data_IF_687007255645
#
_entry.id   IF_687007255645
#
_cell.length_a   1.000
_cell.length_b   1.000
_cell.length_c   1.000
_cell.angle_alpha   90.00
_cell.angle_beta   90.00
_cell.angle_gamma   90.00
#
_symmetry.space_group_name_H-M   'P 1'
#
loop_
_entity.id
_entity.type
_entity.pdbx_description
1 polymer ?
#
# COMPACT_ATOMS: atom_id res chain seq x y z
N UNK A 1 -20.55 -6.80 -9.65
CA UNK A 1 -18.85 -7.00 -9.70
C UNK A 1 -17.95 -8.25 -9.37
N UNK A 2 -17.71 -9.08 -10.67
CA UNK A 2 -16.88 -10.07 -10.08
C UNK A 2 -15.19 -9.44 -10.08
N UNK A 3 -13.92 -9.43 -9.04
CA UNK A 3 -12.71 -9.30 -8.70
C UNK A 3 -12.06 -10.08 -9.34
N UNK A 4 -11.51 -10.35 -10.47
CA UNK A 4 -10.54 -10.96 -10.73
C UNK A 4 -9.08 -10.37 -10.40
N UNK A 5 -8.62 -11.92 -9.92
CA UNK A 5 -6.97 -12.16 -9.13
C UNK A 5 -6.50 -12.25 -10.83
N UNK A 6 -5.41 -11.17 -11.07
CA UNK A 6 -4.45 -11.00 -12.50
C UNK A 6 -3.09 -12.02 -11.93
N UNK A 7 -2.62 -12.26 -13.25
CA UNK A 7 -1.58 -12.85 -13.09
C UNK A 7 -0.46 -11.35 -13.62
N UNK A 8 0.26 -10.69 -12.56
CA UNK A 8 1.08 -9.83 -13.32
C UNK A 8 2.48 -9.82 -13.61
N UNK A 9 2.45 -10.26 -14.57
CA UNK A 9 3.59 -10.12 -15.62
C UNK A 9 5.03 -9.68 -15.58
N UNK A 10 4.95 -8.69 -15.16
CA UNK A 10 6.11 -7.62 -14.65
C UNK A 10 5.98 -6.21 -13.52
N UNK A 11 6.92 -5.86 -13.49
CA UNK A 11 6.69 -4.67 -12.51
C UNK A 11 5.87 -3.72 -12.95
N UNK A 12 5.36 -2.75 -12.46
CA UNK A 12 4.50 -1.86 -13.12
C UNK A 12 5.47 -0.75 -11.98
N UNK A 13 6.29 0.05 -12.50
CA UNK A 13 6.78 1.62 -11.42
C UNK A 13 6.45 2.53 -11.86
N UNK A 14 6.38 3.64 -11.19
CA UNK A 14 5.76 5.07 -10.79
C UNK A 14 6.98 5.61 -11.20
N UNK A 15 6.28 6.40 -12.45
CA UNK A 15 7.20 7.66 -13.70
C UNK A 15 8.24 6.81 -14.57
N UNK A 16 8.06 5.21 -14.71
CA UNK A 16 8.01 4.56 -15.80
C UNK A 16 7.40 4.40 -16.57
N UNK A 17 7.57 4.75 -18.32
CA UNK A 17 6.51 4.31 -18.93
C UNK A 17 6.85 3.25 -19.16
N UNK A 18 5.94 2.10 -19.60
CA UNK A 18 5.22 1.14 -19.73
C UNK A 18 5.63 0.75 -21.43
N UNK A 19 5.85 -0.52 -21.40
CA UNK A 19 6.19 -0.66 -22.84
C UNK A 19 5.25 -2.50 -22.98
N UNK A 20 5.70 -3.01 -24.29
CA UNK A 20 4.74 -3.97 -24.41
C UNK A 20 5.42 -5.56 -23.87
N UNK A 21 6.28 -5.01 -22.86
CA UNK A 21 6.35 -6.20 -22.04
C UNK A 21 6.05 -6.02 -20.57
N UNK A 22 5.17 -5.50 -20.39
CA UNK A 22 4.61 -4.70 -18.91
C UNK A 22 2.85 -5.05 -19.58
N UNK A 23 2.61 -6.60 -19.32
CA UNK A 23 1.43 -7.41 -19.74
C UNK A 23 1.22 -7.63 -18.34
N UNK A 24 -0.76 -8.01 -18.17
CA UNK A 24 -1.53 -8.30 -17.19
C UNK A 24 -2.62 -9.84 -18.01
N UNK A 25 -2.18 -10.63 -17.20
CA UNK A 25 -2.93 -12.15 -17.92
C UNK A 25 -4.28 -12.64 -16.26
N UNK A 26 -5.24 -12.77 -17.25
CA UNK A 26 -6.36 -13.09 -16.29
C UNK A 26 -7.53 -14.24 -17.33
N UNK A 27 -7.92 -15.11 -16.59
CA UNK A 27 -9.00 -16.27 -16.83
C UNK A 27 -10.58 -15.68 -17.28
N UNK A 28 -10.49 -15.70 -18.50
CA UNK A 28 -12.15 -15.88 -18.80
C UNK A 28 -12.68 -17.19 -19.10
N UNK A 29 -14.17 -17.20 -18.95
CA UNK A 29 -15.12 -18.76 -19.37
C UNK A 29 -15.39 -18.10 -20.55
N UNK A 30 -15.12 -18.71 -21.84
CA UNK A 30 -15.39 -18.61 -22.95
C UNK A 30 -17.15 -19.42 -23.48
N UNK A 31 -18.14 -18.78 -23.82
CA UNK A 31 -18.98 -19.02 -24.18
C UNK A 31 -19.01 -19.71 -25.70
N UNK A 32 -18.83 -19.12 -26.52
CA UNK A 32 -19.05 -19.11 -27.69
C UNK A 32 -17.22 -18.71 -28.59
N UNK A 33 -16.63 -19.34 -29.25
CA UNK A 33 -15.66 -18.94 -29.99
C UNK A 33 -16.18 -17.53 -31.03
N UNK A 34 -15.35 -16.66 -31.72
CA UNK A 34 -14.66 -15.64 -31.59
C UNK A 34 -13.82 -14.83 -31.39
N UNK A 35 -13.67 -13.40 -32.23
CA UNK A 35 -12.87 -12.01 -31.99
C UNK A 35 -13.45 -11.73 -30.59
N UNK A 36 -12.46 -10.94 -30.02
CA UNK A 36 -12.02 -10.22 -28.50
C UNK A 36 -11.17 -9.01 -28.67
N UNK A 37 -11.59 -7.70 -28.61
CA UNK A 37 -11.35 -6.88 -28.05
C UNK A 37 -11.43 -6.59 -26.48
N UNK A 38 -10.27 -5.93 -25.77
CA UNK A 38 -10.73 -5.39 -24.03
C UNK A 38 -9.63 -4.28 -24.29
N UNK A 39 -10.21 -3.11 -23.37
CA UNK A 39 -9.86 -2.09 -23.04
C UNK A 39 -9.98 -1.98 -21.55
N UNK A 40 -9.00 -1.37 -20.52
CA UNK A 40 -9.17 -0.56 -19.52
C UNK A 40 -8.99 0.72 -19.29
N UNK A 41 -9.91 1.34 -18.80
CA UNK A 41 -9.69 2.77 -19.50
C UNK A 41 -8.71 3.25 -18.30
N UNK A 42 -8.01 4.91 -18.65
CA UNK A 42 -7.17 5.17 -17.98
C UNK A 42 -7.13 5.16 -16.47
N UNK A 43 -6.24 4.77 -15.62
CA UNK A 43 -6.46 4.72 -14.36
C UNK A 43 -4.63 5.11 -14.01
N UNK A 44 -4.63 5.99 -13.45
CA UNK A 44 -3.09 6.39 -12.75
C UNK A 44 -2.19 6.67 -13.81
N UNK A 45 -2.31 7.17 -14.73
CA UNK A 45 -2.05 7.18 -16.09
C UNK A 45 -1.59 5.86 -16.91
N UNK A 46 -2.44 4.65 -16.56
CA UNK A 46 -1.76 3.33 -17.22
C UNK A 46 -3.40 3.10 -18.08
N UNK A 47 -3.61 2.49 -19.45
CA UNK A 47 -4.25 1.80 -20.03
C UNK A 47 -3.25 0.63 -20.14
N UNK A 48 -4.54 -0.50 -20.34
CA UNK A 48 -4.18 -1.85 -20.71
C UNK A 48 -5.41 -2.24 -21.41
N UNK A 49 -4.91 -3.01 -23.03
CA UNK A 49 -5.25 -3.43 -23.97
C UNK A 49 -5.25 -4.74 -24.81
N UNK A 50 -5.90 -5.16 -25.12
CA UNK A 50 -5.84 -6.64 -25.45
C UNK A 50 -6.77 -7.58 -26.58
N UNK A 51 -6.43 -7.75 -27.67
CA UNK A 51 -7.58 -8.42 -28.45
C UNK A 51 -7.05 -9.43 -29.26
N UNK A 52 -7.97 -10.24 -29.50
CA UNK A 52 -7.90 -11.94 -30.16
C UNK A 52 -8.85 -12.61 -30.64
N UNK A 53 -8.35 -13.75 -30.92
CA UNK A 53 -9.56 -15.05 -30.75
C UNK A 53 -9.73 -16.05 -30.04
N UNK A 54 -10.75 -16.41 -29.64
CA UNK A 54 -11.10 -17.85 -28.82
C UNK A 54 -11.40 -18.83 -29.99
N UNK A 55 -10.55 -19.87 -30.06
CA UNK A 55 -10.84 -20.97 -30.78
C UNK A 55 -12.05 -21.69 -30.05
N UNK A 56 -12.20 -21.91 -29.21
CA UNK A 56 -12.52 -22.87 -28.39
C UNK A 56 -13.62 -22.01 -26.97
N UNK A 57 -14.59 -22.81 -26.76
CA UNK A 57 -15.22 -22.87 -25.21
C UNK A 57 -14.40 -22.99 -23.85
N UNK A 58 -14.99 -22.33 -22.62
CA UNK A 58 -14.20 -22.73 -21.85
C UNK A 58 -13.23 -21.96 -20.96
N UNK A 59 -12.75 -22.04 -20.17
CA UNK A 59 -11.50 -21.53 -19.89
C UNK A 59 -10.51 -21.12 -20.31
N UNK A 60 -10.01 -19.55 -20.72
CA UNK A 60 -8.85 -19.22 -21.91
C UNK A 60 -8.33 -17.82 -21.17
N UNK A 61 -6.96 -17.82 -21.23
CA UNK A 61 -6.08 -16.73 -20.57
C UNK A 61 -5.83 -15.34 -21.70
N UNK A 62 -6.73 -14.81 -21.24
CA UNK A 62 -6.90 -13.43 -21.75
C UNK A 62 -5.12 -12.61 -21.29
N UNK A 63 -4.07 -12.18 -22.36
CA UNK A 63 -3.55 -10.88 -21.87
C UNK A 63 -3.34 -9.89 -22.28
N UNK A 64 -3.55 -8.41 -21.61
CA UNK A 64 -3.29 -7.48 -22.03
C UNK A 64 -1.78 -6.53 -22.09
N UNK A 65 -1.63 -5.92 -23.01
CA UNK A 65 -0.63 -5.09 -22.47
C UNK A 65 -0.61 -3.56 -22.19
N UNK A 66 0.10 -3.17 -20.99
CA UNK A 66 0.15 -1.97 -20.51
C UNK A 66 0.70 -0.66 -21.58
N UNK A 67 0.10 0.05 -21.56
CA UNK A 67 0.62 1.83 -22.05
C UNK A 67 0.45 2.70 -20.98
N UNK A 68 1.10 3.98 -21.11
CA UNK A 68 1.46 4.64 -20.38
C UNK A 68 2.39 4.86 -19.28
N UNK A 69 2.17 5.81 -18.85
CA UNK A 69 3.12 6.05 -17.23
C UNK A 69 2.44 5.94 -15.76
N UNK A 70 2.74 4.86 -14.99
CA UNK A 70 2.13 5.15 -13.52
C UNK A 70 2.47 6.81 -13.09
N UNK A 71 1.33 7.40 -12.54
CA UNK A 71 1.71 8.31 -12.12
C UNK A 71 2.35 8.32 -10.39
N UNK A 72 1.40 7.48 -9.92
CA UNK A 72 1.57 7.09 -8.28
C UNK A 72 1.55 5.92 -8.27
N UNK A 73 2.93 5.42 -7.24
CA UNK A 73 2.82 3.99 -6.36
C UNK A 73 1.78 3.79 -5.41
N UNK A 74 1.17 2.53 -5.55
CA UNK A 74 -0.16 2.44 -4.98
C UNK A 74 -0.49 1.40 -5.61
N UNK A 75 -1.57 0.49 -4.82
CA UNK A 75 -2.48 -0.39 -5.25
C UNK A 75 -3.62 0.50 -6.14
N UNK A 76 -3.81 -0.58 -7.12
CA UNK A 76 -5.21 0.49 -8.79
C UNK A 76 -5.81 -0.65 -8.59
N UNK A 77 -7.30 -0.58 -7.83
CA UNK A 77 -8.56 -1.19 -8.93
C UNK A 77 -8.98 -0.67 -10.15
N UNK A 78 -8.70 -1.03 -11.15
CA UNK A 78 -9.22 -1.14 -12.64
C UNK A 78 -10.52 -2.01 -13.29
N UNK A 79 -11.45 -1.28 -14.07
CA UNK A 79 -12.42 -1.76 -14.38
C UNK A 79 -12.29 -2.68 -16.21
N UNK A 80 -12.60 -3.64 -16.27
CA UNK A 80 -12.32 -3.88 -17.95
C UNK A 80 -13.74 -3.46 -18.51
N UNK A 81 -13.54 -2.34 -19.34
CA UNK A 81 -15.04 -2.36 -20.01
C UNK A 81 -14.90 -3.67 -21.37
N UNK A 82 -15.87 -3.87 -21.95
CA UNK A 82 -16.25 -4.54 -23.01
C UNK A 82 -17.47 -3.79 -23.31
N UNK A 83 -17.38 -4.08 -24.68
CA UNK A 83 -18.18 -3.53 -25.57
C UNK A 83 -19.70 -4.05 -25.55
N UNK A 84 -19.60 -5.61 -25.11
CA UNK A 84 -21.13 -6.57 -25.34
C UNK A 84 -21.19 -6.98 -23.40
N UNK A 85 -20.68 -6.50 -22.63
CA UNK A 85 -20.76 -7.50 -21.24
C UNK A 85 -21.73 -6.42 -20.57
N UNK A 86 -23.02 -7.10 -19.98
CA UNK A 86 -23.58 -6.59 -18.91
C UNK A 86 -23.24 -6.68 -17.48
N UNK A 87 -21.69 -6.92 -17.20
CA UNK A 87 -21.11 -7.38 -15.73
C UNK A 87 -19.49 -6.46 -16.30
N UNK A 88 -19.56 -6.17 -15.16
CA UNK A 88 -18.02 -5.05 -15.54
C UNK A 88 -17.47 -6.08 -14.34
N UNK A 89 -16.15 -6.53 -15.03
CA UNK A 89 -14.60 -6.83 -13.86
C UNK A 89 -13.99 -6.07 -13.90
N UNK A 90 -13.76 -5.77 -12.30
CA UNK A 90 -12.66 -5.18 -11.92
C UNK A 90 -11.41 -6.03 -11.03
N UNK A 91 -10.42 -5.62 -11.48
CA UNK A 91 -8.68 -6.64 -11.24
C UNK A 91 -8.12 -5.31 -10.06
N UNK A 92 -7.35 -5.45 -9.73
CA UNK A 92 -5.98 -5.21 -8.74
C UNK A 92 -4.82 -5.29 -9.28
N UNK A 93 -3.95 -4.34 -9.66
CA UNK A 93 -2.91 -4.24 -10.05
C UNK A 93 -1.66 -3.38 -8.83
N UNK A 94 -0.49 -3.66 -8.53
CA UNK A 94 0.30 -2.91 -7.88
C UNK A 94 1.17 -2.12 -8.70
N UNK A 95 1.44 -1.22 -8.13
CA UNK A 95 2.71 0.19 -8.96
C UNK A 95 3.29 0.53 -7.97
N UNK A 96 4.48 -0.02 -7.70
CA UNK A 96 5.92 0.20 -6.87
C UNK A 96 6.59 1.68 -7.30
N UNK A 97 6.84 2.13 -6.24
CA UNK A 97 8.20 3.20 -6.16
C UNK A 97 8.70 3.40 -7.24
N UNK A 98 9.15 4.39 -7.69
CA UNK A 98 10.64 4.32 -8.49
C UNK A 98 11.24 5.13 -7.64
N UNK A 99 12.47 3.46 -7.87
CA UNK A 99 13.42 3.05 -7.57
C UNK A 99 13.42 1.12 -7.32
N UNK A 100 12.42 0.83 -7.71
CA UNK A 100 11.88 -0.88 -7.77
C UNK A 100 11.63 -0.94 -6.70
N UNK A 101 12.02 -0.80 -4.89
CA UNK A 101 12.09 -1.14 -4.13
C UNK A 101 10.19 -1.36 -3.50
N UNK A 102 9.84 -2.27 -3.36
CA UNK A 102 8.30 -2.38 -2.43
C UNK A 102 8.47 -1.49 -1.34
N UNK A 103 9.57 -1.95 -0.76
CA UNK A 103 9.96 -1.73 0.93
C UNK A 103 10.27 -0.03 0.87
N UNK A 104 10.32 0.88 1.67
CA UNK A 104 10.62 1.97 2.20
C UNK A 104 12.26 1.67 2.48
N UNK A 105 12.76 2.09 2.17
CA UNK A 105 14.55 2.50 3.12
C UNK A 105 14.24 3.84 3.71
N UNK A 106 14.33 3.89 4.76
CA UNK A 106 14.48 5.04 6.30
C UNK A 106 14.93 4.41 7.46
N UNK A 107 15.08 5.31 8.49
CA UNK A 107 15.67 5.30 10.13
C UNK A 107 14.97 6.20 10.58
N UNK A 108 14.14 6.15 12.02
CA UNK A 108 13.65 6.60 12.76
C UNK A 108 14.52 7.83 13.33
N UNK A 109 13.98 9.31 13.04
CA UNK A 109 14.68 10.26 13.49
C UNK A 109 15.11 10.39 15.13
N UNK A 110 16.05 10.60 15.47
CA UNK A 110 16.44 10.24 16.95
C UNK A 110 17.20 8.78 17.09
N UNK A 111 17.48 8.41 16.45
CA UNK A 111 17.76 6.36 16.37
C UNK A 111 18.74 6.35 17.17
N UNK A 112 18.47 5.58 18.48
CA UNK A 112 19.20 5.42 19.47
C UNK A 112 19.13 6.00 20.60
N UNK A 113 18.10 7.12 20.60
CA UNK A 113 17.65 8.34 21.22
C UNK A 113 16.31 8.32 21.40
N UNK A 114 16.11 9.74 22.08
CA UNK A 114 14.39 10.08 21.94
C UNK A 114 14.23 10.37 20.81
N UNK A 115 13.05 9.63 19.85
CA UNK A 115 12.00 10.31 18.47
C UNK A 115 12.29 11.83 18.31
N UNK A 116 12.22 12.40 16.94
CA UNK A 116 12.44 13.54 16.87
C UNK A 116 11.33 13.81 16.74
N UNK A 117 10.53 15.43 17.17
CA UNK A 117 9.51 15.85 16.84
C UNK A 117 8.06 14.71 17.61
N UNK A 118 8.44 13.91 18.63
CA UNK A 118 7.40 13.42 19.20
C UNK A 118 6.34 14.58 19.93
N UNK A 119 5.21 13.81 19.23
CA UNK A 119 3.71 14.42 19.61
C UNK A 119 2.84 13.56 19.72
N UNK A 120 1.45 13.94 21.05
CA UNK A 120 0.17 12.88 20.56
C UNK A 120 -0.62 13.39 20.45
N UNK A 121 -1.60 12.59 20.19
CA UNK A 121 -3.11 13.62 20.12
C UNK A 121 -4.09 12.06 21.15
N UNK A 122 -5.13 12.67 21.41
CA UNK A 122 -6.17 11.95 22.10
C UNK A 122 -5.76 11.84 23.82
N UNK A 123 -6.89 11.17 24.54
CA UNK A 123 -6.57 10.99 26.05
C UNK A 123 -6.54 9.78 26.59
N UNK A 124 -5.09 9.46 27.24
CA UNK A 124 -4.42 8.26 27.44
C UNK A 124 -5.26 7.49 28.92
N UNK A 125 -6.51 7.22 28.96
CA UNK A 125 -6.46 7.00 30.05
C UNK A 125 -6.89 5.01 30.50
N UNK A 126 -6.28 5.26 31.92
CA UNK A 126 -6.04 3.69 32.20
C UNK A 126 -7.59 2.65 32.18
N UNK A 127 -7.70 1.78 31.46
CA UNK A 127 -8.91 0.76 31.95
C UNK A 127 -9.88 1.10 30.42
N UNK A 128 -9.08 1.85 29.79
CA UNK A 128 -10.49 2.49 28.62
C UNK A 128 -9.67 1.88 27.19
N UNK A 129 -9.70 1.59 26.51
CA UNK A 129 -9.64 0.55 25.36
C UNK A 129 -8.77 2.00 24.23
N UNK A 130 -8.07 1.75 23.42
CA UNK A 130 -7.31 3.11 22.75
C UNK A 130 -8.08 2.76 21.67
N UNK A 131 -8.46 4.00 20.59
CA UNK A 131 -9.09 4.03 19.48
C UNK A 131 -8.73 5.20 18.49
N UNK A 132 -8.96 4.78 17.15
CA UNK A 132 -7.94 5.99 16.09
C UNK A 132 -7.66 7.08 16.44
N UNK A 133 -8.46 7.80 17.51
CA UNK A 133 -7.39 8.64 18.38
C UNK A 133 -6.66 9.12 18.90
N UNK A 134 -6.58 8.16 19.53
CA UNK A 134 -5.15 7.75 20.22
C UNK A 134 -3.95 7.82 19.86
N UNK A 135 -3.20 9.21 19.12
CA UNK A 135 -2.15 8.61 18.48
C UNK A 135 -0.87 9.45 19.08
N UNK A 136 0.59 8.63 17.92
CA UNK A 136 1.52 9.64 18.43
C UNK A 136 2.27 9.28 17.23
N UNK A 137 2.54 11.30 16.83
CA UNK A 137 3.55 11.18 15.93
C UNK A 137 5.04 11.48 16.20
N UNK A 138 5.99 10.85 15.01
CA UNK A 138 7.07 10.89 15.09
C UNK A 138 7.86 10.87 13.67
N UNK A 139 9.40 11.69 13.75
CA UNK A 139 9.82 11.72 12.57
C UNK A 139 10.85 10.93 12.09
N UNK A 140 10.73 10.13 10.32
CA UNK A 140 11.47 9.40 9.87
C UNK A 140 12.21 10.17 8.45
N UNK A 141 13.52 9.71 9.02
CA UNK A 141 14.60 10.02 7.62
C UNK A 141 14.30 8.78 6.40
N UNK A 142 13.75 9.28 5.62
CA UNK A 142 13.57 8.52 4.18
C UNK A 142 14.46 8.62 2.90
N UNK A 143 15.42 7.72 2.85
CA UNK A 143 16.11 7.70 1.67
C UNK A 143 15.82 6.94 0.55
N UNK A 144 14.78 6.26 0.47
CA UNK A 144 14.09 5.22 -0.32
C UNK A 144 12.87 5.40 -0.36
N UNK A 145 11.53 5.80 -1.44
CA UNK A 145 10.39 5.57 -1.27
C UNK A 145 9.97 4.29 -1.39
N UNK A 146 8.68 4.04 -0.73
CA UNK A 146 8.24 2.90 -0.72
C UNK A 146 7.26 2.27 0.27
N UNK A 147 7.17 1.02 0.52
CA UNK A 147 5.70 0.96 1.41
C UNK A 147 6.77 0.57 2.97
N UNK A 148 5.98 1.11 4.33
CA UNK A 148 6.55 1.09 5.56
C UNK A 148 5.85 0.82 6.78
N UNK A 149 6.27 -0.15 7.44
CA UNK A 149 5.46 -0.31 8.71
C UNK A 149 6.54 0.14 9.79
N UNK A 150 6.22 0.76 10.78
CA UNK A 150 6.42 1.37 12.13
C UNK A 150 5.73 0.71 13.12
N UNK A 151 6.11 0.23 14.45
CA UNK A 151 5.98 -0.08 15.29
C UNK A 151 6.39 0.04 16.90
N UNK A 152 5.53 0.10 17.94
CA UNK A 152 6.37 0.28 19.43
C UNK A 152 6.40 -1.07 20.11
N UNK A 153 7.00 -1.68 20.61
CA UNK A 153 6.94 -2.27 21.18
C UNK A 153 5.71 -2.33 22.72
N UNK A 154 5.07 -3.79 23.04
CA UNK A 154 4.08 -3.21 23.87
C UNK A 154 3.99 -2.81 25.44
N UNK A 155 3.66 -1.85 25.92
CA UNK A 155 4.42 -1.49 26.84
C UNK A 155 2.76 -1.08 27.69
N UNK A 156 2.12 -1.25 29.15
CA UNK A 156 1.12 -1.12 29.81
C UNK A 156 0.10 -1.46 28.99
N UNK A 157 0.15 -2.38 27.95
CA UNK A 157 -1.44 -3.11 27.43
C UNK A 157 -1.30 -2.20 25.96
N UNK A 158 -0.35 -1.41 25.44
CA UNK A 158 -0.71 -0.31 24.68
C UNK A 158 0.18 -0.71 23.54
N UNK A 159 -0.08 -0.82 22.49
CA UNK A 159 1.20 -0.88 21.32
C UNK A 159 0.73 -0.12 19.98
N UNK A 160 1.81 0.69 19.40
CA UNK A 160 1.50 1.90 18.39
C UNK A 160 1.89 1.34 17.29
N UNK A 161 0.87 1.80 16.21
CA UNK A 161 1.42 1.02 14.87
C UNK A 161 1.05 2.11 13.81
N UNK A 162 1.77 2.10 12.51
CA UNK A 162 1.61 2.21 11.53
C UNK A 162 2.01 1.92 10.34
N UNK A 163 1.56 1.61 9.47
CA UNK A 163 0.99 1.79 7.82
C UNK A 163 1.43 2.20 6.58
N UNK A 164 1.70 2.44 5.84
CA UNK A 164 1.47 3.80 4.63
C UNK A 164 2.90 3.62 3.65
N UNK A 165 3.02 4.51 2.63
CA UNK A 165 3.34 4.64 1.52
C UNK A 165 4.27 6.01 1.46
N UNK A 166 6.05 5.89 1.74
CA UNK A 166 6.56 7.22 1.85
C UNK A 166 6.65 7.49 0.14
N UNK A 167 6.35 8.55 -0.08
CA UNK A 167 5.83 9.32 -1.83
C UNK A 167 7.37 9.87 -1.56
N UNK A 168 7.97 10.75 -0.95
CA UNK A 168 9.11 11.43 -1.73
C UNK A 168 10.17 10.98 0.11
N UNK A 169 11.24 11.10 -0.21
CA UNK A 169 12.50 11.24 0.57
C UNK A 169 12.71 12.16 1.20
N UNK A 170 13.30 12.37 2.43
CA UNK A 170 13.62 13.60 3.20
C UNK A 170 12.92 13.06 4.53
N UNK A 171 12.82 14.19 5.67
CA UNK A 171 12.49 14.12 7.08
C UNK A 171 10.88 14.02 6.82
N UNK A 172 10.17 13.11 7.42
CA UNK A 172 8.30 12.61 7.07
C UNK A 172 8.01 12.44 8.25
N UNK A 173 6.90 12.74 8.90
CA UNK A 173 5.92 12.56 9.85
C UNK A 173 5.57 11.22 9.64
N UNK A 174 5.76 10.39 10.50
CA UNK A 174 4.94 9.07 11.03
C UNK A 174 3.93 9.19 11.91
N UNK A 175 2.32 8.97 12.39
CA UNK A 175 1.73 9.08 12.77
C UNK A 175 1.00 7.93 12.99
N UNK A 176 1.70 7.24 14.20
CA UNK A 176 1.13 5.84 14.89
C UNK A 176 -0.15 5.89 15.61
N UNK A 177 -0.97 4.95 15.24
CA UNK A 177 -2.30 4.73 15.97
C UNK A 177 -1.87 3.88 17.40
N UNK A 178 -2.54 3.96 18.42
CA UNK A 178 -2.86 3.14 20.04
C UNK A 178 -3.74 2.23 19.35
N UNK A 179 -3.07 1.03 19.85
CA UNK A 179 -4.40 -0.49 20.04
C UNK A 179 -3.68 -0.62 21.33
N UNK A 180 -4.74 -1.47 21.94
CA UNK A 180 -5.12 -2.17 23.15
C UNK A 180 -5.67 -1.38 24.51
N UNK A 181 -5.56 -1.72 25.64
CA UNK A 181 -6.24 -1.20 26.89
C UNK A 181 -4.84 -0.65 27.89
N UNK A 182 -4.66 0.39 28.38
CA UNK A 182 -3.37 0.85 29.13
C UNK A 182 -4.09 0.07 30.62
N UNK A 183 -3.34 -0.83 31.70
CA UNK A 183 -3.78 -1.15 32.45
C UNK A 183 -3.04 -0.25 33.62
N UNK A 184 -2.89 0.61 34.01
CA UNK A 184 -2.54 1.55 35.30
C UNK A 184 -1.76 3.01 34.64
N UNK A 185 -2.29 3.83 35.32
CA UNK A 185 -1.41 5.14 35.03
C UNK A 185 -0.10 5.28 35.58
N UNK A 186 0.61 6.05 34.99
CA UNK A 186 2.05 6.57 35.04
C UNK A 186 2.83 7.02 33.56
N UNK A 187 4.09 7.13 33.72
CA UNK A 187 5.33 7.09 32.26
C UNK A 187 5.51 6.29 32.09
N UNK A 188 5.51 5.85 30.96
CA UNK A 188 6.10 4.42 30.54
C UNK A 188 6.77 4.86 29.06
N UNK A 189 7.98 4.40 29.03
CA UNK A 189 8.72 4.00 27.33
C UNK A 189 8.52 3.42 26.46
N UNK A 190 7.83 3.99 25.45
CA UNK A 190 7.69 3.11 24.23
C UNK A 190 8.98 3.16 23.65
N UNK A 191 9.97 2.16 22.93
CA UNK A 191 10.60 1.96 21.63
C UNK A 191 10.00 1.67 21.01
N UNK A 192 10.35 2.37 19.58
CA UNK A 192 9.93 2.71 18.06
C UNK A 192 10.72 2.05 17.35
N UNK A 193 9.90 1.05 16.25
CA UNK A 193 11.14 0.34 15.72
C UNK A 193 10.60 0.58 14.00
N UNK A 194 11.02 0.83 13.15
CA UNK A 194 10.48 1.37 11.76
C UNK A 194 11.84 1.45 10.91
N UNK A 195 11.96 0.63 9.08
CA UNK A 195 12.94 0.56 8.49
C UNK A 195 14.44 -0.14 9.45
N UNK A 196 15.50 0.01 9.59
CA UNK A 196 16.60 0.34 10.23
C UNK A 196 17.10 0.19 11.50
N UNK A 197 16.55 1.39 12.28
CA UNK A 197 17.05 1.62 13.39
C UNK A 197 15.38 2.14 14.32
N UNK A 198 15.72 2.37 15.73
CA UNK A 198 14.36 2.36 16.92
C UNK A 198 15.18 3.82 17.13
N UNK A 199 13.96 4.20 18.13
CA UNK A 199 14.31 5.82 18.74
C UNK A 199 13.00 5.60 19.94
N UNK A 200 13.04 6.03 21.00
CA UNK A 200 11.98 6.02 22.38
C UNK A 200 10.91 7.45 22.47
N UNK A 201 10.38 6.77 22.98
CA UNK A 201 9.22 7.91 23.80
C UNK A 201 8.48 7.80 24.75
N UNK A 202 8.65 8.70 25.68
CA UNK A 202 8.02 8.80 26.65
C UNK A 202 6.39 8.93 26.56
N UNK A 203 5.50 9.04 27.32
CA UNK A 203 3.81 8.41 27.43
C UNK A 203 3.26 8.68 28.55
N UNK A 204 2.45 9.79 28.97
CA UNK A 204 1.81 9.49 30.52
C UNK A 204 0.24 9.04 30.31
N UNK A 205 0.28 8.02 30.75
CA UNK A 205 -1.53 7.72 31.21
C UNK A 205 -2.07 8.30 32.49
N UNK A 206 -3.28 8.86 32.56
CA UNK A 206 -3.66 9.41 33.67
C UNK A 206 -5.29 9.24 33.63
#
# INVERSE_FOLDING_TARGET
AQVLTPIENTLYVAGTTLTAANTLSFMVNVTAPGTYSLSVPSVNGVIFTGSGYFAAIGPQTVTLSGFGTPAQPGIVTADVATLSLSTKCSFIYTIIPSGGNLNATFTMAGAGSACANFSTSGTFTPGTPMNGTNTATVDAIVTGTGIYTVASNTVNGVTFVASGNFTQTGTRAVTLTAIGTPAAAGTFTFSVTGGSSTCTFDLTFN
#
